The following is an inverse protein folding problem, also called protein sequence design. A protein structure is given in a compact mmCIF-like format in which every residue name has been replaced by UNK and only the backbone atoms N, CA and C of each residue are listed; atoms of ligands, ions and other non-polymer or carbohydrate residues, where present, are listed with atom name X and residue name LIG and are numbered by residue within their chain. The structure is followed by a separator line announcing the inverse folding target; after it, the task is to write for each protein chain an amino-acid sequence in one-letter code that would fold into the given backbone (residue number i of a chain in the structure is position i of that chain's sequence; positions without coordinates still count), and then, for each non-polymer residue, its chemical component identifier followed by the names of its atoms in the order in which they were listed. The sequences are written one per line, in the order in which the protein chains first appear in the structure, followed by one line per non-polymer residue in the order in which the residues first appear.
data_IF_436978878575
#
_entry.id   IF_436978878575
#
_cell.length_a   1.000
_cell.length_b   1.000
_cell.length_c   1.000
_cell.angle_alpha   90.00
_cell.angle_beta   90.00
_cell.angle_gamma   90.00
#
_symmetry.space_group_name_H-M   'P 1'
#
loop_
_entity.id
_entity.type
_entity.pdbx_description
1 polymer ?
#
# COMPACT_ATOMS: atom_id res chain seq x y z
N UNK A 1 8.74 -23.79 2.92
CA UNK A 1 8.50 -22.19 3.39
C UNK A 1 7.53 -23.08 4.50
N UNK A 2 6.92 -22.10 5.57
CA UNK A 2 5.77 -22.73 6.40
C UNK A 2 5.27 -21.22 6.56
N UNK A 3 3.99 -20.81 6.59
CA UNK A 3 2.96 -19.98 7.60
C UNK A 3 2.76 -19.54 8.71
N UNK A 4 3.72 -19.01 9.61
CA UNK A 4 3.18 -18.98 10.85
C UNK A 4 2.59 -17.63 11.74
N UNK A 5 1.56 -17.53 12.45
CA UNK A 5 0.82 -16.39 12.92
C UNK A 5 1.63 -15.76 14.51
N UNK A 6 1.98 -14.95 13.67
CA UNK A 6 2.69 -14.05 14.79
C UNK A 6 1.71 -14.28 16.12
N UNK A 7 2.17 -14.72 17.92
CA UNK A 7 2.11 -14.78 18.96
C UNK A 7 2.66 -14.38 19.83
N UNK A 8 2.22 -14.23 20.63
CA UNK A 8 3.27 -14.78 22.25
C UNK A 8 4.73 -14.76 22.01
N UNK A 9 4.51 -16.35 21.81
CA UNK A 9 5.67 -17.55 21.93
C UNK A 9 6.77 -17.06 21.03
N UNK A 10 6.66 -16.98 19.42
CA UNK A 10 7.01 -16.52 18.44
C UNK A 10 7.49 -15.02 18.13
N UNK A 11 7.27 -14.31 18.78
CA UNK A 11 7.36 -12.67 18.30
C UNK A 11 8.52 -12.23 18.37
N UNK A 12 9.56 -12.52 19.25
CA UNK A 12 10.65 -12.20 19.39
C UNK A 12 11.52 -12.83 18.73
N UNK A 13 11.44 -13.67 18.36
CA UNK A 13 12.48 -14.53 17.35
C UNK A 13 12.05 -13.62 16.05
N UNK A 14 10.90 -13.63 15.38
CA UNK A 14 10.15 -12.98 14.65
C UNK A 14 11.20 -11.63 14.42
N UNK A 15 10.72 -10.41 15.49
CA UNK A 15 11.22 -9.40 15.71
C UNK A 15 12.56 -9.11 15.15
N UNK A 16 13.56 -9.93 15.56
CA UNK A 16 15.42 -10.54 15.73
C UNK A 16 15.40 -10.97 14.26
N UNK A 17 14.66 -12.16 13.32
CA UNK A 17 14.79 -12.30 12.31
C UNK A 17 14.38 -11.16 11.37
N UNK A 18 13.52 -10.78 11.61
CA UNK A 18 12.73 -8.99 10.53
C UNK A 18 13.80 -7.95 10.18
N UNK A 19 15.00 -8.11 11.89
CA UNK A 19 15.42 -6.84 11.97
C UNK A 19 14.65 -5.39 12.51
N UNK A 20 13.54 -5.84 13.04
CA UNK A 20 12.87 -4.57 13.41
C UNK A 20 13.21 -4.02 14.97
N UNK A 21 12.99 -2.93 14.59
CA UNK A 21 13.42 -2.07 15.55
C UNK A 21 12.43 -2.13 16.91
N UNK A 22 12.36 -2.32 17.93
CA UNK A 22 11.36 -2.50 18.76
C UNK A 22 11.23 -1.18 19.81
N UNK A 23 11.56 -0.23 19.43
CA UNK A 23 11.32 0.90 19.90
C UNK A 23 10.35 1.98 19.15
N UNK A 24 9.76 1.54 17.96
CA UNK A 24 9.02 1.73 17.39
C UNK A 24 7.75 0.68 17.21
N UNK A 25 7.59 -0.35 17.61
CA UNK A 25 6.69 -1.14 17.44
C UNK A 25 5.30 -1.75 18.37
N UNK A 26 4.73 -1.58 18.15
CA UNK A 26 3.55 -1.65 18.98
C UNK A 26 3.03 -3.53 18.97
N UNK A 27 3.95 -4.48 19.65
CA UNK A 27 3.92 -5.70 19.87
C UNK A 27 2.35 -6.39 20.09
N UNK A 28 1.29 -5.18 20.51
CA UNK A 28 0.04 -5.87 19.90
C UNK A 28 -0.65 -5.80 18.71
N UNK A 29 -0.10 -5.04 17.75
CA UNK A 29 -0.36 -4.86 16.63
C UNK A 29 0.45 -5.76 15.77
N UNK A 30 1.69 -6.50 16.00
CA UNK A 30 2.37 -7.45 15.36
C UNK A 30 1.36 -8.30 15.41
N UNK A 31 0.95 -9.31 16.89
CA UNK A 31 0.38 -10.06 17.06
C UNK A 31 -1.06 -10.47 16.68
N UNK A 32 -1.95 -9.42 16.45
CA UNK A 32 -3.20 -9.66 16.36
C UNK A 32 -3.28 -9.71 14.77
N UNK A 33 -2.19 -9.39 13.78
CA UNK A 33 -2.19 -8.57 12.45
C UNK A 33 -1.21 -9.76 11.96
N UNK A 34 -0.27 -10.14 11.97
CA UNK A 34 1.20 -10.39 11.48
C UNK A 34 1.06 -12.22 11.45
N UNK A 35 1.23 -12.42 9.63
CA UNK A 35 1.87 -13.55 9.58
C UNK A 35 2.91 -13.73 9.30
N UNK A 36 3.85 -14.13 9.69
CA UNK A 36 5.41 -14.88 9.23
C UNK A 36 6.01 -16.11 8.36
N UNK A 37 6.31 -15.70 7.34
CA UNK A 37 6.81 -16.94 6.50
C UNK A 37 8.65 -17.45 7.08
N UNK A 38 9.01 -18.68 7.55
CA UNK A 38 9.76 -19.27 8.03
C UNK A 38 10.41 -19.88 6.46
N UNK A 39 11.28 -19.76 6.48
CA UNK A 39 12.62 -21.09 5.47
C UNK A 39 13.97 -21.47 6.43
N UNK A 40 14.08 -22.50 6.70
CA UNK A 40 15.33 -23.00 7.67
C UNK A 40 15.13 -22.44 8.60
N UNK A 41 14.04 -22.77 9.71
CA UNK A 41 13.71 -22.20 10.92
C UNK A 41 13.91 -21.02 11.28
N UNK A 42 14.00 -20.14 10.27
CA UNK A 42 14.17 -18.37 10.35
C UNK A 42 13.18 -17.73 9.33
N UNK A 43 12.30 -16.53 9.97
CA UNK A 43 11.42 -15.66 9.00
C UNK A 43 12.02 -14.86 8.23
N UNK A 44 11.96 -14.86 7.50
CA UNK A 44 12.22 -14.47 5.78
C UNK A 44 11.48 -13.19 5.43
N UNK A 45 10.16 -13.05 5.94
CA UNK A 45 9.59 -12.01 5.40
C UNK A 45 7.82 -12.12 6.47
N UNK A 46 7.23 -11.34 6.30
CA UNK A 46 6.36 -11.24 7.39
C UNK A 46 5.09 -10.34 6.09
N UNK A 47 3.51 -10.95 6.63
CA UNK A 47 2.50 -10.16 5.74
C UNK A 47 1.71 -9.84 6.62
N UNK A 48 0.46 -9.52 6.09
CA UNK A 48 -0.56 -8.82 6.79
C UNK A 48 -1.82 -9.02 5.82
N UNK A 49 -2.61 -9.57 6.16
CA UNK A 49 -4.33 -9.86 5.43
C UNK A 49 -4.89 -8.47 5.67
N UNK A 50 -5.18 -7.58 4.46
CA UNK A 50 -5.42 -6.55 4.29
C UNK A 50 -7.19 -6.60 3.97
N UNK A 51 -7.72 -7.75 3.66
CA UNK A 51 -9.17 -7.92 3.07
C UNK A 51 -8.85 -9.32 2.62
N UNK A 52 -10.95 -10.23 2.64
CA UNK A 52 -10.93 -11.78 2.74
C UNK A 52 -10.54 -11.82 1.12
N UNK A 53 -10.29 -11.04 0.35
CA UNK A 53 -10.69 -11.00 -0.95
C UNK A 53 -8.55 -11.38 -1.58
N UNK A 54 -7.97 -11.61 -0.84
CA UNK A 54 -6.47 -12.32 -1.27
C UNK A 54 -5.75 -10.86 -1.68
N UNK A 55 -6.16 -9.46 -0.59
CA UNK A 55 -5.28 -8.70 -0.53
C UNK A 55 -4.54 -8.64 0.48
N UNK A 56 -2.94 -8.99 0.22
CA UNK A 56 -2.44 -8.65 1.51
C UNK A 56 -1.02 -7.86 1.75
N UNK A 57 -0.53 -6.97 2.67
CA UNK A 57 0.83 -6.27 2.26
C UNK A 57 2.00 -7.02 3.04
N UNK A 58 3.49 -7.05 2.59
CA UNK A 58 4.22 -8.09 2.61
C UNK A 58 5.33 -7.12 2.70
N UNK A 59 6.48 -7.49 4.16
CA UNK A 59 7.49 -7.00 4.60
C UNK A 59 8.84 -7.71 4.64
N UNK A 60 9.26 -7.75 4.24
CA UNK A 60 10.95 -8.49 3.86
C UNK A 60 11.73 -7.55 5.16
N UNK A 61 12.51 -8.64 5.70
CA UNK A 61 13.54 -8.55 6.86
C UNK A 61 14.92 -7.74 6.41
N UNK A 62 15.77 -7.26 7.02
CA UNK A 62 17.07 -6.24 6.87
C UNK A 62 17.75 -7.57 5.77
N UNK A 63 17.83 -8.96 5.28
CA UNK A 63 18.13 -9.74 4.45
C UNK A 63 18.45 -9.10 3.40
N UNK A 64 19.35 -9.60 2.52
CA UNK A 64 19.45 -9.00 1.02
C UNK A 64 17.98 -9.59 0.25
N UNK A 65 17.60 -8.52 0.05
CA UNK A 65 16.17 -9.22 -0.89
C UNK A 65 16.77 -8.77 -2.37
N UNK A 66 16.70 -10.26 -3.23
CA UNK A 66 16.59 -9.94 -4.18
C UNK A 66 15.60 -10.71 -5.61
N UNK A 67 15.78 -10.57 -6.63
CA UNK A 67 14.23 -10.65 -7.27
C UNK A 67 14.51 -12.66 -7.35
N UNK A 68 15.00 -13.37 -7.36
CA UNK A 68 14.75 -14.81 -6.44
C UNK A 68 14.37 -15.02 -5.59
N UNK A 69 14.64 -14.70 -4.47
CA UNK A 69 14.23 -14.63 -2.85
C UNK A 69 12.45 -14.14 -3.25
N UNK A 70 12.36 -12.77 -3.94
CA UNK A 70 11.32 -12.22 -4.33
C UNK A 70 9.83 -13.23 -4.92
N UNK A 71 10.21 -13.70 -6.29
CA UNK A 71 9.61 -14.60 -6.59
C UNK A 71 9.50 -16.24 -6.33
N UNK A 72 10.62 -16.43 -5.57
CA UNK A 72 10.01 -18.18 -4.53
C UNK A 72 9.05 -17.37 -3.37
N UNK A 73 8.83 -16.45 -2.71
CA UNK A 73 8.36 -15.73 -1.46
C UNK A 73 6.52 -15.71 -2.37
N UNK A 74 6.63 -14.98 -2.98
CA UNK A 74 5.38 -14.64 -3.59
C UNK A 74 5.03 -15.74 -4.59
N UNK A 75 5.28 -16.40 -5.46
CA UNK A 75 5.07 -17.75 -5.76
C UNK A 75 4.36 -19.09 -4.48
N UNK A 76 5.10 -18.79 -3.63
CA UNK A 76 4.58 -19.94 -2.38
C UNK A 76 3.82 -18.90 -1.51
N UNK A 77 3.34 -17.48 -1.34
CA UNK A 77 1.88 -17.17 -1.16
C UNK A 77 1.15 -16.79 -2.32
N UNK A 78 1.05 -17.25 -3.14
CA UNK A 78 0.00 -17.31 -4.25
C UNK A 78 -0.20 -18.80 -4.01
N UNK A 79 0.44 -19.95 -4.03
CA UNK A 79 -0.23 -20.97 -3.38
C UNK A 79 -1.20 -21.38 -2.52
N UNK A 80 -0.66 -20.77 -1.60
CA UNK A 80 -1.45 -20.77 -0.50
C UNK A 80 -2.40 -19.62 -0.19
N UNK A 81 -2.45 -18.36 -0.24
CA UNK A 81 -3.38 -17.16 -0.26
C UNK A 81 -4.35 -17.08 -1.43
N UNK A 82 -3.95 -17.48 -3.00
CA UNK A 82 -4.55 -16.75 -4.33
C UNK A 82 -6.11 -17.22 -3.50
N UNK A 83 -6.71 -15.78 -3.75
CA UNK A 83 -8.39 -16.23 -4.00
C UNK A 83 -8.74 -15.51 -5.37
N UNK A 84 -9.55 -16.81 -5.91
CA UNK A 84 -10.37 -16.86 -7.10
C UNK A 84 -9.53 -16.91 -8.07
N UNK A 85 -7.87 -17.33 -7.58
CA UNK A 85 -7.01 -17.59 -9.18
C UNK A 85 -5.74 -16.27 -8.78
N UNK A 86 -5.89 -15.41 -8.11
CA UNK A 86 -5.09 -14.61 -8.19
C UNK A 86 -4.59 -14.06 -6.75
N UNK A 87 -3.50 -13.34 -6.47
CA UNK A 87 -3.08 -12.95 -5.19
C UNK A 87 -2.36 -11.66 -5.77
N UNK A 88 -3.39 -10.48 -4.49
CA UNK A 88 -3.42 -9.09 -4.76
C UNK A 88 -1.91 -8.35 -3.52
N UNK A 89 -0.84 -8.33 -4.07
CA UNK A 89 0.38 -7.94 -2.87
C UNK A 89 0.21 -6.11 -3.02
N UNK A 90 0.34 -5.61 -1.92
CA UNK A 90 0.22 -4.29 -1.55
C UNK A 90 2.06 -4.15 -1.00
N UNK A 91 2.69 -3.27 -1.38
CA UNK A 91 4.18 -3.09 -1.17
C UNK A 91 4.08 -1.61 -0.99
N UNK A 92 5.08 -0.82 -0.43
CA UNK A 92 5.40 0.34 0.44
C UNK A 92 7.08 0.73 0.54
N UNK A 93 7.76 -0.27 0.38
CA UNK A 93 8.85 -0.60 0.27
C UNK A 93 9.50 0.05 -0.77
N UNK A 94 10.47 1.11 -1.16
CA UNK A 94 10.83 1.48 -2.55
C UNK A 94 11.96 0.39 -2.99
N UNK A 95 12.92 -0.44 -2.69
CA UNK A 95 13.94 -1.38 -2.85
C UNK A 95 12.59 -2.51 -3.11
N UNK A 96 11.64 -3.24 -2.96
CA UNK A 96 10.95 -3.84 -3.09
C UNK A 96 10.08 -3.67 -4.19
N UNK A 97 9.45 -2.41 -4.78
CA UNK A 97 8.65 -1.47 -5.23
C UNK A 97 9.48 -1.92 -6.80
N UNK A 98 10.89 -1.75 -6.42
CA UNK A 98 11.80 -1.33 -7.76
C UNK A 98 11.46 -2.90 -8.17
N UNK A 99 12.04 -4.14 -7.61
CA UNK A 99 12.14 -5.51 -8.17
C UNK A 99 10.40 -5.92 -8.08
N UNK A 100 9.77 -5.66 -7.74
CA UNK A 100 8.04 -6.15 -8.02
C UNK A 100 7.79 -5.69 -9.52
N UNK A 101 8.19 -4.17 -10.02
CA UNK A 101 7.91 -4.23 -11.30
C UNK A 101 8.21 -4.12 -11.94
N UNK A 102 9.62 -5.04 -12.21
CA UNK A 102 10.14 -5.85 -12.93
C UNK A 102 9.58 -7.62 -13.45
N UNK A 103 9.23 -7.54 -12.14
CA UNK A 103 8.25 -8.83 -12.54
C UNK A 103 6.77 -9.40 -12.32
N UNK A 104 6.12 -8.23 -12.08
CA UNK A 104 4.82 -8.24 -11.76
C UNK A 104 4.16 -7.36 -12.50
N UNK A 105 2.47 -7.73 -12.64
CA UNK A 105 1.96 -6.35 -13.26
C UNK A 105 1.75 -5.45 -12.04
N UNK A 106 1.72 -3.94 -12.25
CA UNK A 106 0.98 -3.50 -11.16
C UNK A 106 -0.27 -2.69 -11.44
N UNK A 107 -0.98 -2.99 -10.78
CA UNK A 107 -2.53 -2.55 -10.97
C UNK A 107 -3.17 -1.15 -10.13
N UNK A 108 -2.73 -0.89 -9.17
CA UNK A 108 -2.66 0.67 -8.74
C UNK A 108 -1.86 1.20 -8.02
N UNK A 109 -1.21 2.10 -7.71
CA UNK A 109 -0.30 3.42 -7.50
C UNK A 109 -1.02 4.11 -6.77
N UNK A 110 -0.59 4.07 -4.95
CA UNK A 110 -1.22 5.16 -4.13
C UNK A 110 -0.04 6.26 -4.39
N UNK A 111 -0.51 7.35 -4.48
CA UNK A 111 0.05 8.61 -4.53
C UNK A 111 -0.14 9.25 -3.47
N UNK A 112 0.99 10.39 -3.13
CA UNK A 112 0.17 11.95 -2.02
C UNK A 112 1.36 12.86 -2.71
N UNK A 113 0.74 13.81 -2.26
CA UNK A 113 1.17 14.96 -2.27
C UNK A 113 0.74 15.65 -0.92
N UNK A 114 1.86 16.58 -0.08
CA UNK A 114 1.87 17.20 0.84
C UNK A 114 1.95 18.48 0.99
N UNK A 115 0.70 19.11 1.66
CA UNK A 115 0.28 20.18 1.66
C UNK A 115 0.52 21.14 3.16
N UNK A 116 0.60 22.46 2.75
CA UNK A 116 0.63 23.26 4.37
C UNK A 116 -0.45 23.10 4.87
N UNK A 117 -0.62 22.68 6.16
CA UNK A 117 -1.59 22.97 7.65
C UNK A 117 -3.16 23.65 7.25
N UNK A 118 -4.05 23.19 7.31
CA UNK A 118 -5.69 23.96 6.96
C UNK A 118 -6.48 23.42 7.89
N UNK A 119 -6.85 24.33 8.61
CA UNK A 119 -8.59 24.12 9.32
C UNK A 119 -9.36 24.05 8.35
N UNK A 120 -9.69 24.42 7.26
CA UNK A 120 -10.88 23.30 6.36
C UNK A 120 -11.07 22.27 5.79
N UNK A 121 -12.12 21.38 6.32
CA UNK A 121 -12.67 20.47 5.52
C UNK A 121 -13.75 20.33 4.53
N UNK A 122 -13.26 19.86 3.60
CA UNK A 122 -14.16 19.87 2.02
C UNK A 122 -15.46 19.79 2.13
N UNK A 123 -16.68 21.26 1.85
CA UNK A 123 -17.85 20.35 1.76
C UNK A 123 -18.64 19.54 0.61
N UNK A 124 -19.20 19.03 0.76
CA UNK A 124 -20.23 18.41 -0.34
C UNK A 124 -20.17 20.16 -1.57
N UNK A 125 -20.41 20.69 -0.86
CA UNK A 125 -20.88 22.23 -2.02
C UNK A 125 -19.39 22.58 -2.94
N UNK A 126 -18.75 22.10 -2.20
CA UNK A 126 -17.18 22.51 -2.88
C UNK A 126 -16.96 21.74 -4.32
N UNK A 127 -17.65 20.49 -4.03
CA UNK A 127 -17.20 19.19 -5.09
C UNK A 127 -18.33 19.71 -6.49
N UNK A 128 -19.40 20.19 -6.25
CA UNK A 128 -20.39 20.28 -7.21
C UNK A 128 -20.03 20.37 -8.80
N UNK A 129 -19.17 20.83 -9.01
CA UNK A 129 -18.05 20.98 -10.21
C UNK A 129 -17.56 19.59 -10.63
N UNK A 130 -17.44 18.74 -9.87
CA UNK A 130 -16.37 17.50 -10.08
C UNK A 130 -17.82 16.29 -9.61
N UNK A 131 -17.50 15.50 -10.84
CA UNK A 131 -18.33 13.95 -10.99
C UNK A 131 -17.73 13.58 -9.94
N UNK A 132 -18.18 12.67 -8.62
CA UNK A 132 -18.17 12.51 -7.36
C UNK A 132 -18.79 11.06 -7.26
N UNK A 133 -19.42 10.95 -8.18
CA UNK A 133 -19.72 9.27 -8.91
C UNK A 133 -18.91 8.37 -8.27
N UNK A 134 -17.66 8.36 -9.18
CA UNK A 134 -16.85 7.16 -8.94
C UNK A 134 -15.67 7.78 -8.20
N UNK A 135 -15.47 8.89 -7.25
CA UNK A 135 -14.41 9.23 -5.90
C UNK A 135 -15.06 8.67 -5.05
N UNK A 136 -14.34 8.00 -4.01
CA UNK A 136 -14.78 7.76 -3.06
C UNK A 136 -13.88 8.77 -1.81
N UNK A 137 -13.85 9.08 -0.92
CA UNK A 137 -12.91 9.92 -0.50
C UNK A 137 -13.11 9.89 0.93
N UNK A 138 -11.96 9.98 2.15
CA UNK A 138 -12.20 9.78 3.40
C UNK A 138 -11.28 10.97 4.32
N UNK A 139 -11.46 11.44 5.23
CA UNK A 139 -11.21 12.53 5.72
C UNK A 139 -11.08 12.20 7.44
N UNK A 140 -10.29 12.49 7.87
CA UNK A 140 -10.03 12.57 9.96
C UNK A 140 -9.87 13.42 10.35
N UNK A 141 -10.08 13.64 11.21
CA UNK A 141 -10.63 15.40 11.84
C UNK A 141 -9.51 15.76 12.32
N UNK A 142 -7.93 15.07 12.57
CA UNK A 142 -6.68 15.26 13.18
C UNK A 142 -5.82 15.89 12.21
N UNK A 143 -5.55 14.95 10.98
CA UNK A 143 -4.93 14.88 9.56
C UNK A 143 -5.91 14.95 8.55
N UNK A 144 -5.85 15.95 7.78
CA UNK A 144 -6.86 15.80 6.52
C UNK A 144 -6.17 15.30 5.35
N UNK A 145 -6.60 13.71 6.10
CA UNK A 145 -6.14 12.92 4.98
C UNK A 145 -7.09 12.70 4.00
N UNK A 146 -7.20 13.32 2.63
CA UNK A 146 -8.02 12.85 1.40
C UNK A 146 -7.92 11.88 0.54
N UNK A 147 -8.25 10.89 1.21
CA UNK A 147 -8.01 9.73 0.46
C UNK A 147 -9.26 9.94 -0.58
N UNK A 148 -8.76 10.24 -1.97
CA UNK A 148 -9.66 9.65 -3.01
C UNK A 148 -9.34 8.78 -3.30
N UNK A 149 -10.07 7.53 -3.50
CA UNK A 149 -10.51 6.54 -4.13
C UNK A 149 -11.38 6.47 -5.57
N UNK A 150 -10.82 6.88 -6.49
CA UNK A 150 -10.87 6.55 -7.75
C UNK A 150 -10.83 5.21 -8.36
N UNK A 151 -11.45 4.44 -8.74
CA UNK A 151 -11.55 3.65 -9.19
C UNK A 151 -11.59 3.51 -10.89
N UNK A 152 -10.88 4.85 -11.27
CA UNK A 152 -10.99 4.98 -12.70
C UNK A 152 -10.31 6.57 -13.32
N UNK A 153 -9.75 7.17 -12.09
CA UNK A 153 -9.18 8.62 -12.69
C UNK A 153 -8.54 8.31 -14.11
N UNK A 154 -8.88 8.30 -15.01
CA UNK A 154 -8.32 8.24 -16.14
C UNK A 154 -8.38 9.74 -17.17
N UNK A 155 -9.22 10.62 -16.36
CA UNK A 155 -9.49 12.01 -16.38
C UNK A 155 -8.59 13.00 -16.19
N UNK A 156 -7.75 13.54 -16.43
CA UNK A 156 -6.69 14.70 -16.22
C UNK A 156 -7.52 15.64 -16.07
N UNK A 157 -8.55 16.32 -16.36
CA UNK A 157 -9.45 17.12 -15.87
C UNK A 157 -9.99 17.29 -14.61
N UNK A 158 -10.41 15.65 -13.89
CA UNK A 158 -11.24 15.52 -13.13
C UNK A 158 -9.82 15.88 -11.76
N UNK A 159 -8.68 15.16 -11.84
CA UNK A 159 -7.35 15.10 -11.15
C UNK A 159 -7.00 16.85 -11.51
N UNK A 160 -7.06 16.97 -12.14
CA UNK A 160 -6.24 19.19 -12.25
C UNK A 160 -7.30 19.44 -11.27
N UNK A 161 -9.03 19.46 -11.61
CA UNK A 161 -9.67 20.17 -10.53
C UNK A 161 -9.65 19.83 -8.67
N UNK A 162 -9.61 18.16 -8.67
CA UNK A 162 -9.41 17.85 -7.36
C UNK A 162 -7.86 18.99 -6.91
N UNK A 163 -6.43 18.83 -7.35
CA UNK A 163 -5.72 18.94 -7.29
C UNK A 163 -5.93 20.81 -7.12
N UNK A 164 -6.31 21.59 -7.63
CA UNK A 164 -6.24 22.71 -7.72
C UNK A 164 -7.11 23.08 -6.33
N UNK A 165 -8.84 22.16 -5.85
CA UNK A 165 -9.12 22.17 -5.24
C UNK A 165 -8.58 22.26 -3.95
N UNK A 166 -7.36 21.16 -3.85
CA UNK A 166 -6.80 20.84 -2.61
C UNK A 166 -5.92 21.91 -2.40
N UNK A 167 -4.96 22.25 -3.38
CA UNK A 167 -4.21 23.55 -3.52
C UNK A 167 -4.76 24.88 -2.82
N UNK A 168 -6.04 25.31 -3.29
CA UNK A 168 -6.55 26.58 -2.97
C UNK A 168 -6.90 26.12 -1.22
N UNK A 169 -7.72 25.25 -1.04
CA UNK A 169 -7.89 25.11 0.19
C UNK A 169 -7.05 24.70 1.53
N UNK A 170 -5.57 24.46 1.07
CA UNK A 170 -4.54 23.68 2.47
C UNK A 170 -4.91 22.88 2.99
N UNK A 171 -4.97 21.80 2.29
CA UNK A 171 -4.86 20.43 2.87
C UNK A 171 -3.23 19.92 3.50
N UNK A 172 -3.00 19.32 4.43
CA UNK A 172 -2.14 19.36 4.95
C UNK A 172 -1.29 17.63 4.17
N UNK A 173 -2.58 16.81 3.60
CA UNK A 173 -2.23 15.64 2.92
C UNK A 173 -3.34 15.12 2.38
N UNK A 174 -2.86 15.17 1.08
CA UNK A 174 -3.41 14.59 0.15
C UNK A 174 -2.85 13.24 -0.75
N UNK A 175 -3.93 12.14 -0.23
CA UNK A 175 -3.90 10.85 -1.28
C UNK A 175 -4.49 10.59 -2.22
N UNK A 176 -4.34 10.13 -3.61
CA UNK A 176 -5.05 9.34 -4.43
C UNK A 176 -4.40 8.02 -4.66
N UNK A 177 -5.30 6.87 -4.91
CA UNK A 177 -5.19 5.64 -5.32
C UNK A 177 -5.64 5.93 -7.11
N UNK A 178 -4.13 5.55 -7.70
CA UNK A 178 -4.61 6.08 -9.18
C UNK A 178 -4.51 4.39 -10.07
N UNK A 179 -4.69 4.48 -11.24
CA UNK A 179 -4.60 3.36 -12.37
C UNK A 179 -2.94 3.54 -12.69
N UNK A 180 -2.06 2.78 -12.99
CA UNK A 180 -0.35 3.11 -13.68
C UNK A 180 -0.41 3.92 -14.47
N UNK A 181 -1.18 4.11 -15.88
CA UNK A 181 -1.04 5.31 -16.82
C UNK A 181 -1.34 6.42 -16.40
N UNK A 182 -1.92 6.69 -14.91
CA UNK A 182 -2.10 8.29 -14.89
C UNK A 182 -0.67 8.51 -13.66
N UNK A 183 0.15 7.93 -13.52
CA UNK A 183 0.65 8.31 -12.56
C UNK A 183 2.01 9.32 -13.08
N UNK A 184 2.32 9.08 -14.46
CA UNK A 184 3.14 10.22 -15.15
C UNK A 184 2.74 11.77 -14.94
N UNK A 185 1.50 11.68 -15.47
CA UNK A 185 0.60 12.90 -15.26
C UNK A 185 0.55 13.32 -13.14
N UNK A 186 0.12 12.72 -12.97
CA UNK A 186 0.20 13.01 -10.93
C UNK A 186 1.79 13.42 -10.35
N UNK A 187 2.97 12.44 -11.08
CA UNK A 187 4.03 12.93 -11.00
C UNK A 187 4.49 14.73 -11.63
N UNK A 188 3.99 14.92 -12.37
CA UNK A 188 4.11 16.65 -13.08
C UNK A 188 3.37 17.28 -12.12
N UNK A 189 2.34 16.73 -11.49
CA UNK A 189 1.85 17.76 -10.29
C UNK A 189 2.17 17.69 -8.85
N UNK A 190 3.33 17.23 -9.05
CA UNK A 190 4.25 16.82 -7.37
C UNK A 190 3.60 16.32 -6.86
N UNK A 191 2.93 15.29 -7.25
CA UNK A 191 2.62 13.43 -6.29
C UNK A 191 4.00 12.66 -6.08
N UNK A 192 4.05 12.01 -5.02
CA UNK A 192 4.98 10.94 -5.29
C UNK A 192 3.88 9.72 -4.87
N UNK A 193 5.16 8.32 -5.49
CA UNK A 193 4.14 7.21 -5.00
C UNK A 193 4.84 6.77 -3.77
N UNK A 194 3.92 6.22 -2.92
CA UNK A 194 4.46 5.74 -1.54
C UNK A 194 4.17 4.19 -1.68
N UNK A 195 3.06 3.60 -2.04
CA UNK A 195 2.60 2.44 -2.43
C UNK A 195 2.07 1.75 -3.74
N UNK A 196 2.20 0.44 -4.20
CA UNK A 196 2.01 -0.14 -5.59
C UNK A 196 1.20 -1.55 -5.14
N UNK A 197 -0.05 -1.83 -5.58
CA UNK A 197 -0.28 -2.68 -5.87
C UNK A 197 -0.23 -4.00 -6.72
N UNK A 198 0.45 -4.67 -6.94
CA UNK A 198 0.47 -5.95 -7.75
C UNK A 198 -0.48 -6.85 -7.96
N UNK A 199 -0.73 -7.77 -9.26
CA UNK A 199 -1.67 -9.20 -9.40
C UNK A 199 -0.47 -9.94 -9.44
N UNK A 200 -0.62 -11.33 -8.66
CA UNK A 200 0.32 -12.23 -9.42
C UNK A 200 -0.91 -13.65 -9.46
N UNK A 201 -1.38 -13.79 -10.95
CA UNK A 201 -1.92 -14.51 -11.45
C UNK A 201 -1.25 -16.08 -10.99
N UNK A 202 -2.32 -17.11 -10.95
CA UNK A 202 -2.16 -18.34 -10.92
C UNK A 202 -1.35 -18.78 -12.24
N UNK A 203 -0.32 -19.33 -12.50
CA UNK A 203 0.56 -19.80 -13.62
C UNK A 203 -0.30 -21.30 -13.43
#
# INVERSE_FOLDING_TARGET
MKIEKINKDNIKEYIRDMGIDITYVDEKQLINNTFGVKKDNKFLFGFVSLSEEGLISITFGDNKIDDVIVKECVNFLNNNLAFDGHLSILVNEDNLINIMDDLYKVKMISVFKGLIDSDSIPTKERFADIDMKSIKYFYSKNDIVCNLYAQNIQDENIITKLDDFFDNNNYSLVEFIIIPDSFKFMEELGYKCYSKRYIVDYE
#
